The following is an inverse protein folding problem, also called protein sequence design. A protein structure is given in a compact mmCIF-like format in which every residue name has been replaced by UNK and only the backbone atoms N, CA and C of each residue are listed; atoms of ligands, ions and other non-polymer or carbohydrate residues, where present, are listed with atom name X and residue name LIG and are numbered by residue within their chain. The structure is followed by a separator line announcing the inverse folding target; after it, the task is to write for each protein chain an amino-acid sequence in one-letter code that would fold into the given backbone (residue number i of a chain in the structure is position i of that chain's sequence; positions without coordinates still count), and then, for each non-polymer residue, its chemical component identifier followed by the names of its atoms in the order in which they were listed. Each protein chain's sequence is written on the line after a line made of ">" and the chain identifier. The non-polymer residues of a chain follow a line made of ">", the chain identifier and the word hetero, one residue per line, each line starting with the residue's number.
data_IF_414379842631
#
_entry.id   IF_414379842631
#
_cell.length_a   1.000
_cell.length_b   1.000
_cell.length_c   1.000
_cell.angle_alpha   90.00
_cell.angle_beta   90.00
_cell.angle_gamma   90.00
#
_symmetry.space_group_name_H-M   'P 1'
#
loop_
_entity.id
_entity.type
_entity.pdbx_description
1 polymer ?
#
# COMPACT_ATOMS: atom_id res chain seq x y z
N UNK A 1 11.53 -1.46 -4.26
CA UNK A 1 11.66 0.20 -3.66
C UNK A 1 10.25 -0.31 -3.28
N UNK A 2 9.87 0.09 -1.68
CA UNK A 2 8.99 -0.01 -1.13
C UNK A 2 7.76 1.72 -1.10
N UNK A 3 6.82 1.98 -1.58
CA UNK A 3 7.01 3.47 -1.55
C UNK A 3 4.84 3.40 -1.36
N UNK A 4 5.06 3.07 0.08
CA UNK A 4 3.78 3.16 0.63
C UNK A 4 4.08 3.69 2.24
N UNK A 5 3.00 5.30 2.01
CA UNK A 5 3.27 5.95 3.07
C UNK A 5 1.61 5.31 3.98
N UNK A 6 1.68 4.64 5.13
CA UNK A 6 0.36 4.06 5.78
C UNK A 6 0.37 3.97 7.15
N UNK A 7 0.01 4.12 8.09
CA UNK A 7 -0.10 3.90 9.79
C UNK A 7 -1.34 3.04 9.69
N UNK A 8 -1.28 2.31 11.05
CA UNK A 8 -2.08 1.47 11.45
C UNK A 8 -1.72 1.76 12.56
N UNK A 9 -3.34 2.11 13.74
CA UNK A 9 -3.13 2.03 14.53
C UNK A 9 -4.04 1.06 15.59
N UNK A 10 -3.53 0.23 16.33
CA UNK A 10 -4.27 -0.39 17.35
C UNK A 10 -5.20 -1.64 16.37
N UNK A 11 -5.32 -1.82 15.13
CA UNK A 11 -5.55 -2.42 14.10
C UNK A 11 -7.22 -2.26 13.86
N UNK A 12 -7.05 -0.33 14.23
CA UNK A 12 -8.67 -0.31 14.28
C UNK A 12 -8.72 1.25 13.04
N UNK A 13 -7.86 1.86 13.35
CA UNK A 13 -7.72 3.19 12.87
C UNK A 13 -6.53 3.09 11.62
N UNK A 14 -6.41 3.75 10.71
CA UNK A 14 -5.42 3.71 9.62
C UNK A 14 -5.60 4.83 9.23
N UNK A 15 -3.99 5.62 8.46
CA UNK A 15 -4.08 6.57 7.18
C UNK A 15 -3.48 5.96 6.03
N UNK A 16 -3.96 6.34 4.71
CA UNK A 16 -3.43 6.04 3.73
C UNK A 16 -3.06 7.28 2.84
N UNK A 17 -1.80 7.93 2.51
CA UNK A 17 -1.68 9.20 1.99
C UNK A 17 -0.45 9.33 1.01
N UNK A 18 -0.12 10.73 0.32
CA UNK A 18 1.04 10.63 0.19
C UNK A 18 1.85 11.70 0.94
N UNK A 19 1.74 11.86 2.23
CA UNK A 19 2.84 12.29 2.85
C UNK A 19 3.55 11.57 3.55
N UNK A 20 5.02 11.58 3.30
CA UNK A 20 6.06 10.67 4.07
C UNK A 20 6.09 11.49 6.04
N UNK A 21 6.62 10.50 6.17
CA UNK A 21 6.69 10.46 7.61
C UNK A 21 8.43 11.20 8.04
N UNK A 22 8.21 12.28 7.27
CA UNK A 22 9.42 13.39 7.19
C UNK A 22 9.18 15.01 7.67
N UNK A 23 10.21 16.00 8.53
CA UNK A 23 9.72 16.74 8.95
C UNK A 23 9.11 17.70 7.49
N UNK A 24 9.61 17.48 6.52
CA UNK A 24 9.23 18.67 5.20
C UNK A 24 7.96 18.06 5.05
N UNK A 25 7.94 17.08 4.88
CA UNK A 25 6.09 16.52 4.84
C UNK A 25 5.04 16.99 5.24
N UNK A 26 5.51 16.71 6.39
CA UNK A 26 4.40 17.66 7.28
C UNK A 26 4.63 19.45 7.84
N UNK A 27 5.22 19.87 7.33
CA UNK A 27 5.68 21.41 7.16
C UNK A 27 5.46 22.16 6.16
N UNK A 28 6.12 21.50 4.80
CA UNK A 28 6.19 22.22 3.55
C UNK A 28 5.48 21.58 2.44
N UNK A 29 5.29 20.60 2.13
CA UNK A 29 4.19 19.83 0.98
C UNK A 29 2.50 20.02 1.53
N UNK A 30 2.19 19.76 0.57
CA UNK A 30 1.08 20.10 0.35
C UNK A 30 0.45 17.98 -0.16
N UNK A 31 0.46 17.90 1.22
CA UNK A 31 -0.10 16.38 0.58
C UNK A 31 -1.38 16.24 0.76
N UNK A 32 -2.28 14.77 0.63
CA UNK A 32 -3.35 14.29 0.39
C UNK A 32 -3.35 12.84 1.30
N UNK A 33 -4.20 12.65 2.00
CA UNK A 33 -4.63 10.97 2.56
C UNK A 33 -5.76 11.21 2.70
N UNK A 34 -6.79 9.87 3.18
CA UNK A 34 -7.45 9.42 3.33
C UNK A 34 -7.62 8.99 5.43
N UNK A 35 -8.22 8.95 6.16
CA UNK A 35 -8.26 8.57 7.26
C UNK A 35 -8.95 7.32 7.70
N UNK A 36 -8.81 6.21 8.01
CA UNK A 36 -10.10 5.65 8.65
C UNK A 36 -9.92 5.28 9.86
N UNK A 37 -11.41 5.69 10.19
CA UNK A 37 -11.54 5.83 12.22
C UNK A 37 -12.78 4.66 12.34
N UNK A 38 -12.04 3.45 13.34
CA UNK A 38 -13.06 2.50 14.01
C UNK A 38 -12.80 1.14 12.78
N UNK A 39 -12.18 1.10 11.53
CA UNK A 39 -12.72 0.79 10.18
C UNK A 39 -11.30 -0.78 10.82
N UNK A 40 -11.95 -1.52 11.46
CA UNK A 40 -11.57 -2.81 12.36
C UNK A 40 -10.96 -3.45 10.60
N UNK A 41 -12.13 -4.03 9.77
CA UNK A 41 -12.04 -4.76 9.11
C UNK A 41 -10.97 -4.24 7.25
N UNK A 42 -10.71 -3.34 7.34
CA UNK A 42 -10.40 -2.68 6.29
C UNK A 42 -8.53 -2.27 7.16
N UNK A 43 -8.70 -2.51 8.16
CA UNK A 43 -7.04 -2.20 9.26
C UNK A 43 -6.98 -3.47 8.59
N UNK A 44 -7.45 -4.94 9.05
CA UNK A 44 -6.88 -5.76 9.16
C UNK A 44 -6.42 -6.53 7.42
N UNK A 45 -6.72 -5.79 6.26
CA UNK A 45 -6.25 -6.21 4.80
C UNK A 45 -5.27 -5.43 5.12
N UNK A 46 -4.95 -4.05 5.62
CA UNK A 46 -3.73 -3.06 6.01
C UNK A 46 -2.46 -4.21 6.22
N UNK A 47 -3.17 -4.69 7.17
CA UNK A 47 -2.04 -5.41 8.52
C UNK A 47 -1.56 -6.65 7.34
N UNK A 48 -2.26 -7.10 6.78
CA UNK A 48 -1.88 -8.34 5.91
C UNK A 48 -0.80 -7.73 5.08
N UNK A 49 -1.28 -6.66 4.29
CA UNK A 49 -0.35 -5.93 3.29
C UNK A 49 1.64 -5.71 3.98
N UNK A 50 0.73 -5.36 4.92
CA UNK A 50 2.21 -4.88 6.21
C UNK A 50 3.13 -6.36 6.49
N UNK A 51 2.15 -7.23 6.93
CA UNK A 51 3.04 -8.55 7.08
C UNK A 51 3.66 -9.19 5.74
N UNK A 52 3.08 -8.80 4.78
CA UNK A 52 3.91 -9.41 3.53
C UNK A 52 5.20 -8.98 3.11
N UNK A 53 4.98 -7.77 3.62
CA UNK A 53 6.15 -6.77 3.24
C UNK A 53 7.38 -7.39 4.34
N UNK A 54 6.70 -7.45 5.27
CA UNK A 54 7.78 -7.91 7.10
C UNK A 54 7.97 -9.64 6.30
N UNK A 55 7.37 -10.11 6.14
CA UNK A 55 7.98 -11.60 5.48
C UNK A 55 8.96 -10.88 4.69
N UNK A 56 8.49 -10.46 3.22
CA UNK A 56 9.23 -10.30 2.78
C UNK A 56 10.97 -9.84 2.87
N UNK A 57 10.95 -8.97 3.85
CA UNK A 57 11.96 -8.26 4.54
C UNK A 57 12.88 -9.44 4.90
N UNK A 58 12.24 -10.40 6.02
CA UNK A 58 12.89 -11.47 6.39
C UNK A 58 13.60 -12.39 5.68
N UNK A 59 13.19 -12.78 4.61
CA UNK A 59 13.97 -13.84 3.34
C UNK A 59 15.01 -13.41 3.32
N UNK A 60 15.78 -14.88 3.20
CA UNK A 60 16.96 -15.20 2.71
C UNK A 60 17.16 -14.78 1.36
N UNK A 61 17.74 -13.42 0.55
CA UNK A 61 17.72 -13.41 -0.63
C UNK A 61 18.10 -14.13 -1.59
N UNK A 62 19.88 -14.90 -1.06
CA UNK A 62 20.29 -16.06 -1.87
C UNK A 62 19.29 -16.91 -1.93
N UNK A 63 18.20 -17.62 -1.28
CA UNK A 63 17.65 -18.75 -1.49
C UNK A 63 16.58 -18.60 -2.06
N UNK A 64 15.91 -17.11 -2.02
CA UNK A 64 14.71 -16.94 -2.05
C UNK A 64 14.85 -16.06 -3.74
N UNK A 65 15.81 -15.42 -4.38
CA UNK A 65 16.09 -15.39 -5.68
C UNK A 65 16.80 -15.98 -6.72
N UNK A 66 16.35 -16.04 -8.17
CA UNK A 66 17.07 -16.14 -9.22
C UNK A 66 17.15 -15.30 -10.18
N UNK A 67 17.84 -15.76 -11.32
CA UNK A 67 17.92 -14.61 -12.50
C UNK A 67 17.23 -15.02 -13.79
N UNK A 68 16.86 -13.91 -14.32
CA UNK A 68 15.26 -14.38 -15.44
C UNK A 68 15.82 -13.26 -16.60
N UNK A 69 15.79 -13.39 -17.56
CA UNK A 69 16.18 -12.84 -18.80
C UNK A 69 14.76 -12.39 -19.14
N UNK A 70 14.51 -10.67 -18.53
CA UNK A 70 13.38 -9.97 -19.04
C UNK A 70 13.52 -9.10 -20.87
N UNK A 71 12.85 -9.77 -21.71
CA UNK A 71 12.46 -9.66 -22.77
C UNK A 71 12.14 -8.23 -23.33
N UNK A 72 11.40 -7.76 -22.74
CA UNK A 72 11.25 -6.19 -22.54
C UNK A 72 12.24 -5.39 -22.47
N UNK A 73 13.29 -5.56 -21.34
CA UNK A 73 14.16 -4.46 -21.35
C UNK A 73 15.96 -4.98 -21.92
N UNK A 74 15.77 -6.52 -22.26
CA UNK A 74 16.93 -7.21 -23.25
C UNK A 74 17.91 -7.23 -21.65
N UNK A 75 17.67 -7.33 -20.44
CA UNK A 75 18.81 -7.11 -19.11
C UNK A 75 18.45 -8.83 -18.74
N UNK A 76 19.26 -9.73 -17.55
CA UNK A 76 19.45 -10.24 -16.57
C UNK A 76 18.60 -9.06 -15.25
N UNK A 77 17.79 -9.79 -15.05
CA UNK A 77 16.95 -9.60 -13.49
C UNK A 77 16.90 -10.79 -12.58
N UNK A 78 17.29 -10.13 -11.36
CA UNK A 78 17.02 -10.83 -10.39
C UNK A 78 15.83 -10.70 -9.77
N UNK A 79 15.37 -11.96 -9.73
CA UNK A 79 14.16 -11.71 -9.30
C UNK A 79 13.56 -12.87 -8.45
N UNK A 80 12.23 -12.57 -7.71
CA UNK A 80 12.32 -13.83 -6.55
C UNK A 80 11.82 -14.87 -7.29
N UNK A 81 12.08 -16.14 -7.11
CA UNK A 81 12.17 -17.49 -7.51
C UNK A 81 10.42 -18.04 -7.72
N UNK A 82 9.89 -17.11 -7.10
CA UNK A 82 8.06 -17.62 -7.94
C UNK A 82 7.53 -16.31 -8.77
N UNK A 83 8.46 -15.67 -9.15
CA UNK A 83 8.04 -14.28 -9.80
C UNK A 83 7.60 -14.90 -11.19
N UNK A 84 6.67 -13.74 -11.57
CA UNK A 84 6.27 -14.18 -13.28
C UNK A 84 7.10 -14.36 -14.38
N UNK A 85 8.19 -13.65 -14.22
CA UNK A 85 9.08 -13.56 -15.05
C UNK A 85 9.80 -14.83 -15.42
N UNK A 86 9.48 -15.89 -14.61
CA UNK A 86 9.90 -17.43 -14.69
C UNK A 86 9.14 -18.37 -15.28
N UNK A 87 9.68 -19.49 -16.17
CA UNK A 87 8.26 -20.42 -16.54
C UNK A 87 7.59 -20.88 -15.45
N UNK A 88 6.03 -21.28 -15.41
CA UNK A 88 5.39 -21.79 -14.16
C UNK A 88 5.87 -22.84 -13.44
N UNK A 89 6.74 -24.09 -14.43
CA UNK A 89 7.30 -25.31 -13.98
C UNK A 89 8.32 -25.16 -13.24
N UNK A 90 9.04 -24.08 -13.36
CA UNK A 90 10.40 -23.54 -12.71
C UNK A 90 10.15 -22.30 -11.46
N UNK A 91 9.03 -22.43 -11.43
CA UNK A 91 8.67 -21.34 -9.82
C UNK A 91 8.71 -22.31 -8.66
N UNK A 92 9.62 -21.73 -7.56
CA UNK A 92 9.70 -22.54 -6.33
C UNK A 92 7.78 -21.71 -5.38
N UNK A 93 7.78 -22.11 -4.66
CA UNK A 93 6.24 -21.91 -4.00
C UNK A 93 6.67 -20.45 -3.12
N UNK A 94 5.48 -19.64 -3.33
CA UNK A 94 5.95 -18.21 -2.70
C UNK A 94 5.66 -18.43 -1.27
N UNK A 95 5.68 -17.49 -0.69
CA UNK A 95 5.77 -17.76 0.76
C UNK A 95 4.56 -16.94 1.56
N UNK A 96 3.97 -16.42 0.77
CA UNK A 96 3.17 -15.92 0.70
C UNK A 96 1.52 -16.46 0.70
N UNK A 97 0.83 -16.00 1.84
CA UNK A 97 -0.55 -16.76 1.79
C UNK A 97 -1.23 -16.60 0.92
N UNK A 98 -1.97 -17.18 -0.22
CA UNK A 98 -2.48 -17.46 -1.43
C UNK A 98 -4.15 -16.85 -1.67
N UNK A 99 -4.44 -16.68 -0.18
CA UNK A 99 -5.63 -16.20 0.30
C UNK A 99 -5.69 -14.21 0.01
N UNK A 100 -4.80 -13.80 0.05
CA UNK A 100 -4.44 -12.03 0.29
C UNK A 100 -4.15 -11.84 -1.20
N UNK A 101 -3.45 -12.59 -2.16
CA UNK A 101 -2.80 -11.80 -3.56
C UNK A 101 -3.21 -12.90 -4.38
N UNK A 102 -4.54 -12.74 -4.81
CA UNK A 102 -4.96 -13.14 -6.30
C UNK A 102 -4.89 -11.29 -6.78
N UNK A 103 -3.77 -11.28 -7.63
CA UNK A 103 -3.34 -10.04 -8.14
C UNK A 103 -3.41 -10.91 -9.42
N UNK A 104 -4.14 -10.61 -10.18
CA UNK A 104 -3.49 -11.28 -11.94
C UNK A 104 -2.06 -10.29 -12.01
N UNK A 105 -1.14 -11.49 -12.86
CA UNK A 105 0.19 -10.39 -13.95
C UNK A 105 -0.22 -9.45 -14.83
N UNK A 106 0.57 -8.11 -14.53
CA UNK A 106 -0.25 -7.29 -15.56
C UNK A 106 1.40 -7.36 -15.97
N UNK A 107 1.30 -6.96 -17.18
CA UNK A 107 2.60 -7.54 -17.57
C UNK A 107 3.53 -6.07 -17.91
N UNK A 108 2.08 -5.26 -18.08
CA UNK A 108 2.61 -3.19 -18.73
C UNK A 108 1.85 -2.76 -17.60
N UNK A 109 2.29 -1.55 -17.31
CA UNK A 109 1.14 -0.73 -16.53
C UNK A 109 -0.18 -0.87 -17.14
N UNK A 110 -0.99 -0.87 -16.40
CA UNK A 110 -2.27 -1.00 -17.04
C UNK A 110 -2.15 0.65 -18.26
N UNK A 111 -3.15 0.20 -18.98
CA UNK A 111 -3.46 1.35 -19.98
C UNK A 111 -4.02 2.55 -18.87
N UNK A 112 -3.64 3.60 -19.41
CA UNK A 112 -3.98 5.03 -18.71
C UNK A 112 -5.67 5.12 -19.32
N UNK A 113 -6.39 4.38 -18.62
CA UNK A 113 -7.72 4.73 -18.75
C UNK A 113 -8.39 5.49 -18.39
N UNK A 114 -9.50 6.21 -18.25
CA UNK A 114 -9.79 7.52 -17.68
C UNK A 114 -9.97 6.84 -15.83
N UNK A 115 -9.32 6.99 -15.16
CA UNK A 115 -9.38 5.97 -13.64
C UNK A 115 -11.14 6.10 -13.77
N UNK A 116 -11.72 5.33 -13.40
CA UNK A 116 -13.28 5.18 -13.23
C UNK A 116 -13.30 5.72 -11.83
N UNK A 117 -14.20 7.21 -12.28
CA UNK A 117 -14.35 8.06 -11.31
C UNK A 117 -14.60 7.37 -9.98
N UNK A 118 -14.81 6.95 -9.17
CA UNK A 118 -15.38 6.38 -8.19
C UNK A 118 -16.05 7.72 -7.65
N UNK A 119 -17.61 7.20 -8.11
CA UNK A 119 -18.79 8.27 -7.41
C UNK A 119 -19.24 7.48 -5.83
N UNK A 120 -17.83 7.47 -5.20
CA UNK A 120 -18.33 7.29 -3.72
C UNK A 120 -18.55 8.79 -3.32
N UNK A 121 -19.47 8.91 -2.55
CA UNK A 121 -20.09 10.37 -1.93
C UNK A 121 -19.12 9.61 -0.99
N UNK A 122 -18.30 10.92 -0.25
CA UNK A 122 -17.59 11.32 0.88
C UNK A 122 -18.33 11.85 1.64
N UNK A 123 -18.95 10.84 2.13
CA UNK A 123 -19.80 11.19 3.47
C UNK A 123 -18.50 11.90 4.73
N UNK A 124 -18.02 13.08 4.54
CA UNK A 124 -17.75 13.20 5.88
C UNK A 124 -18.99 12.92 7.26
N UNK A 125 -18.43 12.94 8.98
CA UNK A 125 -18.84 11.92 8.80
C UNK A 125 -20.06 12.84 9.91
N UNK A 126 -21.52 12.30 9.09
CA UNK A 126 -22.92 12.48 9.04
C UNK A 126 -23.48 11.57 8.68
N UNK A 127 -23.59 10.20 9.36
CA UNK A 127 -24.35 9.16 9.18
C UNK A 127 -24.49 8.94 8.45
N UNK A 128 -23.95 7.00 8.14
CA UNK A 128 -24.56 6.24 8.34
C UNK A 128 -23.45 4.51 8.27
N UNK A 129 -23.67 3.72 9.39
CA UNK A 129 -22.96 2.30 9.10
C UNK A 129 -21.84 1.51 9.38
N UNK A 130 -20.90 2.41 10.15
CA UNK A 130 -20.13 1.90 11.07
C UNK A 130 -20.91 2.17 12.30
N UNK A 131 -21.15 0.54 13.03
CA UNK A 131 -21.36 0.68 14.25
C UNK A 131 -20.82 1.23 15.36
N UNK A 132 -21.12 2.07 15.67
CA UNK A 132 -20.87 3.54 16.97
C UNK A 132 -20.28 2.62 17.99
N UNK A 133 -19.06 3.43 17.90
CA UNK A 133 -18.70 3.75 19.49
C UNK A 133 -17.85 5.07 19.73
N UNK A 134 -18.57 6.37 20.04
CA UNK A 134 -17.95 7.49 20.28
C UNK A 134 -17.21 8.20 19.22
N UNK A 135 -17.45 9.12 18.54
CA UNK A 135 -17.01 10.05 18.01
C UNK A 135 -15.49 10.11 18.03
N UNK A 136 -15.23 10.12 16.41
CA UNK A 136 -13.82 10.09 16.01
C UNK A 136 -13.54 11.13 14.75
N UNK A 137 -12.81 12.43 15.42
CA UNK A 137 -12.67 13.64 14.67
C UNK A 137 -12.05 13.17 13.26
N UNK A 138 -12.18 13.02 12.30
CA UNK A 138 -11.61 13.61 11.11
C UNK A 138 -10.29 14.47 11.67
N UNK A 139 -9.70 15.19 11.82
CA UNK A 139 -8.55 15.95 11.51
C UNK A 139 -7.70 16.60 10.58
N UNK A 140 -7.65 17.56 9.87
CA UNK A 140 -7.11 17.88 8.89
C UNK A 140 -6.37 19.29 9.56
N UNK A 141 -4.99 18.76 9.76
CA UNK A 141 -4.15 19.62 10.04
C UNK A 141 -3.56 20.19 8.77
N UNK A 142 -3.27 21.91 9.06
CA UNK A 142 -2.67 22.31 8.18
C UNK A 142 -1.26 22.95 9.24
N UNK A 143 -0.56 22.88 9.24
CA UNK A 143 0.91 23.65 9.42
C UNK A 143 0.74 25.21 8.10
N UNK A 144 0.68 26.40 9.01
CA UNK A 144 1.03 27.82 8.02
C UNK A 144 2.24 28.34 7.71
N UNK A 145 2.30 28.13 6.63
CA UNK A 145 3.52 28.22 6.25
C UNK A 145 4.33 29.37 7.73
N UNK A 146 5.41 29.12 7.87
CA UNK A 146 5.99 29.85 8.85
C UNK A 146 6.50 30.96 7.66
N UNK A 147 5.92 32.27 8.14
CA UNK A 147 6.26 33.87 7.69
C UNK A 147 7.81 34.03 8.43
N UNK A 148 8.91 33.62 7.52
CA UNK A 148 9.83 34.26 8.00
C UNK A 148 9.60 35.63 8.02
N UNK A 149 9.40 36.21 9.08
CA UNK A 149 9.97 37.73 9.60
C UNK A 149 11.26 38.20 9.55
#
# INVERSE_FOLDING_TARGET
>A
IIHAKVWISDRQDMYIGSANNDWKSLTQVKEVGVYFAGCRKIAKMVEAYYNNLWTLASLNASEYTTTAWDQQWQINRTVPCWSYFIPDKERCRSPFPHRFLKLKFVADYPALSDPFTFQIPFDTPGYSNCTTASGYSSYLSFAPPELLL
#
